data_IF_216778365685
#
_entry.id   IF_216778365685
#
_cell.length_a   1.000
_cell.length_b   1.000
_cell.length_c   1.000
_cell.angle_alpha   90.00
_cell.angle_beta   90.00
_cell.angle_gamma   90.00
#
_symmetry.space_group_name_H-M   'P 1'
#
loop_
_entity.id
_entity.type
_entity.pdbx_description
1 polymer ?
#
# COMPACT_ATOMS: atom_id res chain seq x y z
N UNK A 1 -12.47 -3.97 15.34
CA UNK A 1 -11.69 -2.97 15.97
C UNK A 1 -10.61 -1.98 15.70
N UNK A 2 -10.44 -1.33 14.42
CA UNK A 2 -9.83 0.01 14.53
C UNK A 2 -11.12 1.00 14.74
N UNK A 3 -11.74 0.65 14.46
CA UNK A 3 -12.87 2.32 14.56
C UNK A 3 -13.36 2.02 16.83
N UNK A 4 -12.89 0.81 16.85
CA UNK A 4 -12.82 0.75 18.72
C UNK A 4 -12.02 1.67 18.95
N UNK A 5 -10.96 1.32 18.86
CA UNK A 5 -9.48 1.95 19.44
C UNK A 5 -9.67 3.43 19.16
N UNK A 6 -10.55 3.83 17.67
CA UNK A 6 -10.44 5.46 17.78
C UNK A 6 -11.38 6.30 18.51
N UNK A 7 -12.44 5.61 18.76
CA UNK A 7 -13.61 5.99 19.37
C UNK A 7 -13.32 6.34 21.01
N UNK A 8 -12.40 5.19 21.48
CA UNK A 8 -11.73 4.90 22.53
C UNK A 8 -10.51 5.90 23.04
N UNK A 9 -9.90 6.18 22.02
CA UNK A 9 -8.57 7.13 21.43
C UNK A 9 -7.53 6.84 22.12
N UNK A 10 -7.31 4.99 22.58
CA UNK A 10 -6.33 4.19 22.75
C UNK A 10 -5.46 4.26 21.62
N UNK A 11 -4.52 5.23 22.00
CA UNK A 11 -2.91 5.34 21.14
C UNK A 11 -2.06 4.11 21.54
N UNK A 12 -1.67 3.65 20.41
CA UNK A 12 -1.36 2.49 19.61
C UNK A 12 0.29 2.24 20.48
N UNK A 13 1.19 3.33 20.70
CA UNK A 13 2.12 4.12 21.28
C UNK A 13 2.16 4.08 22.72
N UNK A 14 1.13 4.61 23.15
CA UNK A 14 1.49 4.80 24.94
C UNK A 14 0.92 3.15 25.59
N UNK A 15 2.16 3.03 26.49
CA UNK A 15 1.90 1.43 27.35
C UNK A 15 1.49 2.13 28.43
N UNK A 16 0.44 2.73 28.05
CA UNK A 16 -0.78 2.60 29.42
C UNK A 16 -1.38 1.33 29.64
N UNK A 17 -0.54 -0.17 30.12
CA UNK A 17 -1.38 -0.85 30.38
C UNK A 17 -0.63 -2.01 30.13
N UNK A 18 -1.25 -3.60 30.22
CA UNK A 18 -0.69 -4.91 29.65
C UNK A 18 -0.98 -4.83 28.23
N UNK A 19 -0.34 -4.83 26.66
CA UNK A 19 -0.67 -4.65 25.83
C UNK A 19 -1.77 -5.94 25.15
N UNK A 20 -2.92 -5.49 24.90
CA UNK A 20 -3.81 -6.48 24.06
C UNK A 20 -3.36 -7.77 23.76
N UNK A 21 -3.20 -9.06 23.27
CA UNK A 21 -2.88 -9.61 22.35
C UNK A 21 -3.21 -9.53 21.38
N UNK A 22 -4.80 -8.93 20.75
CA UNK A 22 -5.06 -8.59 20.04
C UNK A 22 -4.95 -6.68 19.07
N UNK A 23 -4.24 -6.55 19.75
CA UNK A 23 -3.61 -4.90 19.43
C UNK A 23 -3.38 -4.73 17.92
N UNK A 24 -2.36 -6.10 17.23
CA UNK A 24 -2.13 -5.82 15.91
C UNK A 24 -2.90 -6.44 15.19
N UNK A 25 -4.33 -6.77 15.08
CA UNK A 25 -5.61 -7.46 14.48
C UNK A 25 -5.94 -5.93 14.02
N UNK A 26 -6.09 -4.36 14.63
CA UNK A 26 -6.77 -3.47 13.96
C UNK A 26 -6.45 -3.45 12.59
N UNK A 27 -5.26 -3.51 11.80
CA UNK A 27 -4.96 -2.97 10.51
C UNK A 27 -5.90 -4.23 9.47
N UNK A 28 -6.00 -5.72 10.30
CA UNK A 28 -6.65 -6.60 9.68
C UNK A 28 -8.19 -5.74 8.99
N UNK A 29 -8.62 -5.53 10.21
CA UNK A 29 -9.82 -4.99 10.43
C UNK A 29 -10.07 -3.95 9.05
N UNK A 30 -8.90 -2.70 8.80
CA UNK A 30 -8.69 -1.80 8.06
C UNK A 30 -8.73 -2.78 6.29
N UNK A 31 -8.13 -3.74 6.41
CA UNK A 31 -7.66 -4.46 5.00
C UNK A 31 -8.98 -5.34 4.85
N UNK A 32 -9.70 -5.84 5.93
CA UNK A 32 -11.52 -6.14 5.32
C UNK A 32 -12.28 -5.60 5.10
N UNK A 33 -12.19 -4.28 5.85
CA UNK A 33 -13.07 -3.27 5.21
C UNK A 33 -13.14 -2.65 3.63
N UNK A 34 -11.49 -2.48 3.09
CA UNK A 34 -11.10 -2.07 1.85
C UNK A 34 -11.62 -3.25 1.10
N UNK A 35 -11.39 -4.88 1.59
CA UNK A 35 -11.88 -5.94 0.57
C UNK A 35 -13.18 -5.65 0.35
N UNK A 36 -14.51 -5.66 1.30
CA UNK A 36 -15.80 -5.02 1.04
C UNK A 36 -16.02 -4.22 -0.16
N UNK A 37 -15.57 -2.70 0.40
CA UNK A 37 -15.84 -1.45 -0.01
C UNK A 37 -15.09 -1.58 -1.51
N UNK A 38 -13.44 -2.38 -1.68
CA UNK A 38 -13.16 -2.18 -3.32
C UNK A 38 -13.42 -2.66 -4.57
N UNK A 39 -14.58 -3.62 -4.24
CA UNK A 39 -15.09 -4.52 -5.82
C UNK A 39 -16.34 -3.32 -5.71
N UNK A 40 -16.95 -2.77 -5.08
CA UNK A 40 -18.00 -1.90 -5.01
C UNK A 40 -17.78 -0.65 -5.85
N UNK A 41 -16.50 0.10 -5.29
CA UNK A 41 -15.65 1.59 -6.01
C UNK A 41 -15.58 0.75 -7.95
N UNK A 42 -15.01 -0.55 -7.54
CA UNK A 42 -14.55 -1.23 -9.00
C UNK A 42 -15.80 -1.17 -9.96
N UNK A 43 -16.60 -1.60 -9.74
CA UNK A 43 -18.42 -1.91 -10.30
C UNK A 43 -18.82 -0.45 -10.28
N UNK A 44 -18.85 0.28 -9.54
CA UNK A 44 -18.85 1.77 -9.71
C UNK A 44 -17.96 2.61 -10.83
N UNK A 45 -17.11 2.76 -10.70
CA UNK A 45 -15.92 2.93 -11.58
C UNK A 45 -15.99 2.48 -13.08
N UNK A 46 -16.20 0.91 -12.89
CA UNK A 46 -16.24 0.63 -14.52
C UNK A 46 -17.55 1.02 -15.02
N UNK A 47 -18.95 1.90 -14.62
CA UNK A 47 -20.00 2.06 -14.84
C UNK A 47 -19.67 3.75 -15.50
N UNK A 48 -19.15 4.17 -14.61
CA UNK A 48 -18.65 6.14 -14.91
C UNK A 48 -17.57 6.41 -15.88
N UNK A 49 -16.18 5.25 -15.85
CA UNK A 49 -15.21 5.24 -16.64
C UNK A 49 -14.74 4.44 -17.92
N UNK A 50 -14.56 4.81 -19.00
CA UNK A 50 -14.67 4.26 -20.29
C UNK A 50 -13.09 3.88 -20.62
N UNK A 51 -12.22 4.61 -19.89
CA UNK A 51 -11.26 4.33 -19.92
C UNK A 51 -9.94 3.88 -18.72
N UNK A 52 -9.09 2.82 -19.04
CA UNK A 52 -8.01 2.32 -17.88
C UNK A 52 -7.22 3.64 -17.59
N UNK A 53 -7.14 4.29 -18.27
CA UNK A 53 -6.44 5.62 -17.91
C UNK A 53 -6.78 6.30 -17.01
N UNK A 54 -8.33 6.58 -17.20
CA UNK A 54 -9.24 7.36 -16.29
C UNK A 54 -9.64 6.68 -14.80
N UNK A 55 -9.64 5.15 -15.18
CA UNK A 55 -9.72 4.61 -13.59
C UNK A 55 -8.27 5.00 -13.06
N UNK A 56 -7.00 4.72 -13.47
CA UNK A 56 -6.08 4.79 -13.20
C UNK A 56 -6.00 6.21 -12.28
N UNK A 57 -6.22 7.25 -13.17
CA UNK A 57 -6.37 8.39 -12.59
C UNK A 57 -7.26 8.77 -11.34
N UNK A 58 -8.01 8.47 -11.30
CA UNK A 58 -9.15 8.50 -10.68
C UNK A 58 -8.62 7.77 -8.86
N UNK A 59 -8.43 6.08 -8.91
CA UNK A 59 -7.53 5.75 -7.72
C UNK A 59 -6.43 6.46 -8.03
N UNK A 60 -5.10 6.93 -8.22
CA UNK A 60 -4.67 7.84 -7.97
C UNK A 60 -4.83 8.87 -7.65
N UNK A 61 -5.74 9.84 -8.03
CA UNK A 61 -6.11 11.29 -6.95
C UNK A 61 -6.40 10.54 -5.61
N UNK A 62 -7.46 9.52 -5.27
CA UNK A 62 -8.32 9.09 -4.12
C UNK A 62 -6.91 8.86 -3.11
N UNK A 63 -5.64 8.07 -3.65
CA UNK A 63 -4.63 7.57 -2.67
C UNK A 63 -3.56 8.82 -2.55
N UNK A 64 -3.48 9.66 -3.09
CA UNK A 64 -2.91 11.30 -2.74
C UNK A 64 -4.04 11.85 -2.13
N UNK A 65 -5.52 11.78 -2.26
CA UNK A 65 -6.39 12.43 -1.22
C UNK A 65 -6.00 12.23 0.25
N UNK A 66 -5.61 10.49 0.08
CA UNK A 66 -6.02 10.15 1.72
C UNK A 66 -4.64 10.12 2.30
N UNK A 67 -3.40 10.38 1.55
CA UNK A 67 -2.16 10.54 1.93
C UNK A 67 -2.04 12.21 2.57
N UNK A 68 -2.76 13.08 2.04
CA UNK A 68 -2.87 15.03 2.18
C UNK A 68 -3.41 14.41 3.69
N UNK A 69 -4.63 13.83 3.63
CA UNK A 69 -5.59 13.76 4.50
C UNK A 69 -4.75 13.29 5.89
N UNK A 70 -4.09 12.21 5.62
CA UNK A 70 -3.23 11.94 7.02
C UNK A 70 -2.06 13.04 7.55
N UNK A 71 -1.44 13.65 6.12
CA UNK A 71 -0.66 14.26 6.98
C UNK A 71 -1.49 15.64 7.67
N UNK A 72 -2.43 16.02 7.11
CA UNK A 72 -2.93 17.54 7.26
C UNK A 72 -3.51 17.14 8.48
N UNK A 73 -4.24 16.35 8.93
CA UNK A 73 -4.76 15.18 10.19
C UNK A 73 -3.24 15.47 11.13
N UNK A 74 -2.36 15.62 10.73
CA UNK A 74 -1.09 14.94 11.67
C UNK A 74 -1.17 16.27 12.85
N UNK A 75 -0.58 15.71 13.95
CA UNK A 75 -0.76 17.00 15.08
C UNK A 75 0.25 16.15 15.71
N UNK A 76 1.64 17.22 15.84
CA UNK A 76 2.61 16.77 16.82
C UNK A 76 2.50 16.16 18.33
N UNK A 77 1.32 17.33 18.95
CA UNK A 77 1.52 17.36 19.96
C UNK A 77 0.21 16.60 20.71
N UNK A 78 -0.81 16.25 19.77
CA UNK A 78 -2.05 15.20 19.97
C UNK A 78 -1.69 13.73 19.49
N UNK A 79 -3.24 12.96 20.09
CA UNK A 79 -2.89 12.12 19.66
C UNK A 79 -2.71 11.29 18.42
N UNK A 80 -1.59 10.17 17.67
CA UNK A 80 -2.28 10.26 16.17
C UNK A 80 -2.57 8.55 16.22
N UNK A 81 -3.76 8.31 17.42
CA UNK A 81 -4.45 7.18 17.49
C UNK A 81 -5.81 7.16 16.00
N UNK A 82 -6.35 8.11 16.11
CA UNK A 82 -7.20 8.65 14.60
C UNK A 82 -6.48 8.27 13.32
N UNK A 83 -5.43 9.12 13.32
CA UNK A 83 -4.91 8.81 12.00
C UNK A 83 -4.04 7.34 11.44
N UNK A 84 -4.01 7.03 13.04
CA UNK A 84 -3.23 5.84 12.90
C UNK A 84 -3.92 4.26 12.27
N UNK A 85 -5.30 4.85 13.07
CA UNK A 85 -6.05 3.33 12.63
C UNK A 85 -7.75 3.57 11.52
N UNK A 86 -7.24 4.97 10.99
CA UNK A 86 -8.60 5.65 10.23
C UNK A 86 -8.14 4.44 8.89
N UNK A 87 -9.04 4.10 8.29
CA UNK A 87 -9.09 3.51 6.77
C UNK A 87 -9.18 4.39 5.87
N UNK A 88 -9.62 5.69 6.00
CA UNK A 88 -9.56 6.91 5.36
C UNK A 88 -8.11 6.93 4.71
N UNK A 89 -6.99 7.03 5.99
CA UNK A 89 -5.83 8.05 6.12
C UNK A 89 -4.79 6.58 5.43
N UNK A 90 -5.08 5.73 5.83
CA UNK A 90 -4.21 3.89 5.43
C UNK A 90 -5.15 3.69 4.05
N UNK A 91 -6.26 3.92 3.53
CA UNK A 91 -6.64 3.84 1.98
C UNK A 91 -5.38 3.82 1.34
N UNK A 92 -4.64 4.88 1.19
CA UNK A 92 -3.51 5.78 0.28
C UNK A 92 -2.63 4.33 -0.10
N UNK A 93 -2.36 3.44 1.16
CA UNK A 93 -1.27 2.15 0.80
C UNK A 93 -2.16 1.23 0.07
N UNK A 94 -3.35 0.64 0.38
CA UNK A 94 -3.84 -0.25 -0.64
C UNK A 94 -4.18 0.23 -2.23
N UNK A 95 -4.71 1.40 -2.34
CA UNK A 95 -4.62 1.84 -3.16
C UNK A 95 -3.95 1.93 -4.27
N UNK A 96 -2.26 2.20 -4.16
CA UNK A 96 -1.66 2.28 -4.41
C UNK A 96 -1.26 0.50 -4.92
N UNK A 97 -1.51 -0.09 -4.08
CA UNK A 97 -1.69 -1.81 -4.92
C UNK A 97 -2.49 -2.07 -5.93
N UNK A 98 -3.82 -1.36 -5.62
CA UNK A 98 -4.70 -1.54 -6.43
C UNK A 98 -3.71 -0.51 -8.10
N UNK A 99 -3.57 0.42 -7.51
CA UNK A 99 -3.36 1.33 -8.92
C UNK A 99 -2.14 0.82 -9.38
N UNK A 100 -0.91 -0.22 -9.11
CA UNK A 100 -0.04 -0.79 -9.97
C UNK A 100 -0.75 -1.92 -10.33
N UNK A 101 -1.89 -2.57 -9.67
CA UNK A 101 -2.80 -4.02 -10.64
C UNK A 101 -3.20 -3.21 -11.94
N UNK A 102 -3.87 -1.98 -11.82
CA UNK A 102 -4.54 -1.34 -12.72
C UNK A 102 -3.51 -1.06 -14.02
N UNK A 103 -2.73 -0.33 -13.78
CA UNK A 103 -1.22 0.10 -14.67
C UNK A 103 -0.60 -1.12 -15.16
N UNK A 104 -0.11 -2.45 -14.27
CA UNK A 104 0.42 -3.31 -14.97
C UNK A 104 -0.68 -4.19 -15.87
N UNK A 105 -1.76 -3.95 -15.89
CA UNK A 105 -2.59 -5.20 -16.50
C UNK A 105 -3.33 -6.21 -15.72
N UNK A 106 -3.00 -5.96 -14.63
CA UNK A 106 -3.92 -7.38 -13.83
C UNK A 106 -4.93 -8.37 -14.16
N UNK A 107 -5.03 -8.94 -14.03
CA UNK A 107 -5.69 -10.29 -14.48
C UNK A 107 -7.15 -10.59 -14.02
N UNK A 108 -6.79 -9.38 -12.76
CA UNK A 108 -8.52 -9.76 -12.18
C UNK A 108 -9.18 -8.99 -12.27
N UNK A 109 -9.14 -8.17 -12.96
CA UNK A 109 -10.58 -7.26 -13.49
C UNK A 109 -10.88 -7.65 -14.88
N UNK A 110 -12.28 -7.95 -15.57
CA UNK A 110 -12.48 -8.10 -16.71
C UNK A 110 -12.37 -6.28 -17.65
N UNK A 111 -11.03 -5.86 -17.32
CA UNK A 111 -11.01 -4.88 -18.39
C UNK A 111 -9.73 -4.94 -19.22
N UNK A 112 -9.94 -6.68 -19.95
CA UNK A 112 -9.37 -6.93 -20.76
C UNK A 112 -9.51 -6.29 -22.17
N UNK A 113 -10.67 -5.87 -22.29
CA UNK A 113 -10.58 -4.49 -23.60
C UNK A 113 -9.80 -3.27 -23.69
N UNK A 114 -8.88 -3.05 -22.29
CA UNK A 114 -8.08 -1.85 -22.44
C UNK A 114 -6.81 -2.07 -22.43
N UNK A 115 -6.05 -1.72 -22.93
CA UNK A 115 -4.74 -1.43 -23.45
C UNK A 115 -4.25 -0.89 -21.94
N UNK A 116 -2.77 -1.74 -21.67
CA UNK A 116 -2.11 -1.14 -20.31
C UNK A 116 -1.43 0.09 -20.42
N UNK A 117 -1.99 0.74 -19.28
CA UNK A 117 -1.38 2.47 -19.38
C UNK A 117 0.50 2.15 -19.43
N UNK A 118 0.51 1.65 -17.99
CA UNK A 118 1.95 1.47 -17.98
C UNK A 118 3.46 1.14 -19.18
N UNK A 119 4.44 1.49 -18.84
CA UNK A 119 5.30 0.80 -19.98
C UNK A 119 5.17 -0.74 -19.58
N UNK A 120 5.39 -1.24 -20.32
CA UNK A 120 5.20 -2.62 -20.67
C UNK A 120 6.52 -3.08 -19.84
N UNK A 121 6.89 -3.56 -18.81
CA UNK A 121 7.99 -4.23 -17.54
C UNK A 121 8.39 -5.22 -18.74
N UNK A 122 7.92 -6.03 -19.21
CA UNK A 122 8.62 -7.19 -20.37
C UNK A 122 9.36 -6.61 -21.39
N UNK A 123 9.32 -5.51 -21.76
CA UNK A 123 10.58 -4.94 -22.71
C UNK A 123 11.68 -4.42 -22.13
N UNK A 124 12.04 -4.17 -20.65
CA UNK A 124 13.32 -4.25 -19.74
C UNK A 124 13.93 -5.21 -19.23
N UNK A 125 15.26 -5.18 -19.87
CA UNK A 125 16.08 -5.79 -19.50
C UNK A 125 15.46 -6.43 -17.96
N UNK A 126 15.98 -8.28 -17.47
CA UNK A 126 15.98 -8.20 -16.57
C UNK A 126 16.56 -7.89 -15.68
N UNK A 127 17.79 -7.68 -15.83
CA UNK A 127 18.94 -7.11 -14.66
C UNK A 127 18.45 -5.99 -13.91
N UNK A 128 17.77 -4.81 -14.97
CA UNK A 128 17.27 -3.41 -14.46
C UNK A 128 16.36 -3.79 -13.38
N UNK A 129 15.13 -4.67 -13.55
CA UNK A 129 14.06 -5.19 -12.45
C UNK A 129 14.54 -5.46 -11.30
N UNK A 130 15.38 -6.48 -11.69
CA UNK A 130 16.29 -6.78 -9.89
C UNK A 130 17.13 -6.11 -9.58
N UNK A 131 17.84 -4.71 -10.34
CA UNK A 131 18.46 -3.55 -9.76
C UNK A 131 17.30 -2.87 -9.20
N UNK A 132 16.08 -2.47 -9.50
CA UNK A 132 14.85 -1.67 -9.02
C UNK A 132 14.68 -2.57 -7.81
N UNK A 133 14.31 -3.60 -7.81
CA UNK A 133 13.49 -4.14 -6.82
C UNK A 133 14.75 -4.36 -5.29
N UNK A 134 16.04 -4.35 -5.51
CA UNK A 134 17.09 -4.42 -4.57
C UNK A 134 17.05 -3.27 -4.03
N UNK A 135 17.53 -2.18 -5.14
CA UNK A 135 16.97 -1.02 -4.49
C UNK A 135 15.76 -0.18 -3.62
N UNK A 136 14.78 -0.89 -3.89
CA UNK A 136 13.50 -0.34 -3.13
C UNK A 136 13.45 -1.42 -1.66
N UNK A 137 14.16 -2.67 -1.89
CA UNK A 137 14.32 -3.49 -0.59
C UNK A 137 15.58 -2.68 0.42
N UNK A 138 16.34 -2.51 -0.40
CA UNK A 138 17.20 -1.71 0.97
C UNK A 138 16.52 -0.38 1.46
N UNK A 139 15.83 0.08 0.47
CA UNK A 139 15.00 1.72 0.54
C UNK A 139 14.15 1.21 2.18
N UNK A 140 13.04 -0.07 1.66
CA UNK A 140 12.49 -0.29 2.83
C UNK A 140 13.17 -0.87 4.19
N UNK A 141 14.08 -1.23 3.72
CA UNK A 141 14.91 -1.67 4.90
C UNK A 141 15.33 -0.47 5.70
N UNK A 142 16.20 -0.20 4.98
CA UNK A 142 16.58 1.98 5.55
C UNK A 142 14.92 2.13 6.58
N UNK A 143 13.73 2.28 5.69
CA UNK A 143 13.01 2.59 6.67
C UNK A 143 12.41 1.83 7.60
N UNK A 144 12.50 0.62 7.76
CA UNK A 144 12.41 -0.19 9.05
C UNK A 144 13.16 0.48 10.00
N UNK A 145 14.70 0.33 9.76
CA UNK A 145 15.57 0.81 11.51
C UNK A 145 15.45 2.27 11.48
N UNK A 146 14.77 3.38 10.43
CA UNK A 146 15.39 4.83 10.40
C UNK A 146 14.00 5.35 11.33
N UNK A 147 12.75 4.44 11.04
CA UNK A 147 11.47 5.08 11.40
C UNK A 147 11.37 4.23 12.70
N UNK A 148 10.59 5.22 13.30
CA UNK A 148 9.97 4.69 14.59
C UNK A 148 8.35 5.44 14.41
N UNK A 149 7.57 4.92 15.42
CA UNK A 149 6.12 5.33 15.60
C UNK A 149 5.92 6.66 15.46
N UNK A 150 6.73 7.73 16.39
CA UNK A 150 6.29 8.86 16.53
C UNK A 150 7.48 9.94 15.27
N UNK A 151 7.57 9.31 14.54
CA UNK A 151 8.34 10.00 13.18
C UNK A 151 7.55 11.22 12.54
N UNK A 152 7.68 12.13 12.64
CA UNK A 152 6.36 13.09 11.66
C UNK A 152 6.74 12.77 10.35
N UNK A 153 7.82 12.21 9.80
CA UNK A 153 8.14 11.80 8.40
C UNK A 153 7.30 10.67 7.78
N UNK A 154 7.27 9.74 9.23
CA UNK A 154 6.32 8.90 8.73
C UNK A 154 4.55 9.07 8.42
N UNK A 155 4.26 9.95 9.12
CA UNK A 155 3.12 10.62 8.61
C UNK A 155 3.09 11.43 7.80
N UNK A 156 3.75 12.45 7.39
CA UNK A 156 3.69 13.58 6.16
C UNK A 156 4.47 12.70 4.95
N UNK A 157 4.47 11.62 4.64
CA UNK A 157 5.38 11.04 3.49
C UNK A 157 5.67 9.60 4.02
N UNK A 158 6.35 9.28 4.60
CA UNK A 158 7.32 8.01 4.61
C UNK A 158 6.33 6.45 4.40
N UNK A 159 5.01 6.53 4.74
CA UNK A 159 4.30 5.50 4.82
C UNK A 159 3.40 5.72 3.45
N UNK A 160 3.29 6.47 2.88
CA UNK A 160 3.17 6.99 1.23
C UNK A 160 4.33 6.23 0.32
N UNK A 161 5.57 6.50 0.65
CA UNK A 161 6.86 6.66 0.09
C UNK A 161 7.27 4.82 0.30
N UNK A 162 6.77 4.08 1.60
CA UNK A 162 7.24 3.10 1.93
C UNK A 162 6.04 1.90 0.51
N UNK A 163 4.63 2.37 0.19
CA UNK A 163 3.53 1.77 -0.32
C UNK A 163 4.45 2.12 -1.51
N UNK A 164 4.76 2.99 -2.09
CA UNK A 164 5.01 2.82 -3.52
C UNK A 164 6.44 2.10 -3.70
N UNK A 165 7.31 2.30 -2.52
CA UNK A 165 8.37 0.82 -2.69
C UNK A 165 8.41 -0.33 -2.94
N UNK A 166 7.40 -0.69 -2.27
CA UNK A 166 6.82 -2.37 -2.17
C UNK A 166 5.61 -2.27 -3.45
N UNK A 167 5.15 -1.12 -4.19
CA UNK A 167 4.16 -1.46 -5.24
C UNK A 167 4.96 -1.53 -6.36
N UNK A 168 6.19 -0.75 -6.39
CA UNK A 168 7.50 -0.96 -7.47
C UNK A 168 7.96 -2.55 -7.40
N UNK A 169 8.42 -2.56 -5.99
CA UNK A 169 8.68 -4.03 -5.66
C UNK A 169 8.32 -5.41 -6.35
N UNK A 170 6.94 -5.33 -5.79
CA UNK A 170 6.06 -6.26 -6.45
C UNK A 170 6.00 -6.19 -7.85
N UNK A 171 5.72 -4.91 -8.45
CA UNK A 171 5.53 -5.21 -9.76
C UNK A 171 6.95 -5.12 -10.43
N UNK A 172 7.90 -5.56 -9.94
CA UNK A 172 9.14 -5.95 -10.44
C UNK A 172 9.03 -7.93 -10.23
N UNK A 173 9.26 -8.33 -8.91
CA UNK A 173 9.09 -9.54 -8.69
C UNK A 173 7.99 -10.38 -9.24
N UNK A 174 7.34 -9.79 -9.88
CA UNK A 174 6.02 -10.58 -10.49
C UNK A 174 6.17 -10.82 -11.67
N UNK A 175 7.79 -10.74 -12.91
CA UNK A 175 8.21 -10.86 -13.56
C UNK A 175 8.97 -12.33 -13.98
N UNK A 176 8.24 -13.58 -14.69
CA UNK A 176 9.31 -14.63 -14.75
C UNK A 176 10.02 -14.76 -15.06
N UNK A 177 11.32 -13.67 -15.59
CA UNK A 177 12.67 -13.64 -15.68
C UNK A 177 13.37 -12.95 -14.60
N UNK A 178 12.74 -12.58 -13.66
CA UNK A 178 13.65 -12.27 -12.02
C UNK A 178 14.06 -13.46 -11.50
N UNK A 179 15.32 -12.85 -11.74
CA UNK A 179 16.09 -13.72 -10.95
C UNK A 179 16.29 -13.95 -9.47
N UNK A 180 16.17 -12.63 -8.75
CA UNK A 180 15.41 -12.40 -7.39
C UNK A 180 14.18 -12.41 -7.08
N UNK A 181 12.94 -12.99 -7.84
CA UNK A 181 11.83 -13.53 -7.86
C UNK A 181 12.16 -15.01 -7.22
N UNK A 182 12.91 -15.59 -8.09
CA UNK A 182 13.75 -17.19 -8.21
C UNK A 182 14.45 -17.49 -6.98
N UNK A 183 15.30 -16.74 -6.45
CA UNK A 183 15.83 -16.57 -4.95
C UNK A 183 14.59 -16.84 -3.99
N UNK A 184 14.14 -15.84 -4.07
CA UNK A 184 13.11 -15.52 -2.96
C UNK A 184 11.83 -16.08 -2.65
N UNK A 185 11.74 -17.06 -3.91
CA UNK A 185 10.55 -18.17 -4.18
C UNK A 185 11.24 -19.37 -3.77
N UNK A 186 12.51 -19.74 -2.97
CA UNK A 186 13.36 -20.92 -3.46
C UNK A 186 12.60 -21.64 -1.81
N UNK A 187 12.28 -22.84 -2.21
CA UNK A 187 11.88 -23.49 -0.92
C UNK A 187 12.50 -23.26 0.73
N UNK A 188 13.69 -23.20 0.86
CA UNK A 188 14.70 -22.60 1.83
C UNK A 188 14.35 -21.23 2.70
N UNK A 189 13.80 -20.05 1.41
CA UNK A 189 13.41 -19.10 2.02
C UNK A 189 12.11 -18.80 2.33
N UNK A 190 10.72 -19.31 1.38
CA UNK A 190 9.58 -19.88 1.35
C UNK A 190 8.89 -20.10 2.94
N UNK A 191 9.81 -21.46 3.39
CA UNK A 191 9.41 -21.82 4.90
C UNK A 191 10.20 -21.30 6.27
N UNK A 192 10.91 -20.09 5.68
CA UNK A 192 11.82 -19.81 7.14
C UNK A 192 10.29 -18.64 7.20
#
# INVERSE_FOLDING_TARGET
>A
ENVFYIVRNVSYFANAGLPSPLTHFWYLGVVMQFYVIWPLVLLGLRKVVRSRRAACSAVGILSVASAVLMAVLYDPAGDTARIYYGPDTRAAELLLGALAALWTGGRGLNLRALPAVGPRLKDAPAWTCDAVALACLAGLGVMCFSLNGYSEFAYRGGMLLAAVLTAVLVSCLCRPQSALAHVLGARPVAEA
#
